data_IF_557481276121
#
_entry.id   IF_557481276121
#
_cell.length_a   1.000
_cell.length_b   1.000
_cell.length_c   1.000
_cell.angle_alpha   90.00
_cell.angle_beta   90.00
_cell.angle_gamma   90.00
#
_symmetry.space_group_name_H-M   'P 1'
#
loop_
_entity.id
_entity.type
_entity.pdbx_description
1 polymer ?
#
# COMPACT_ATOMS: atom_id res chain seq x y z
N UNK A 1 -9.69 17.50 -1.42
CA UNK A 1 -8.19 18.06 -1.21
C UNK A 1 -8.92 20.33 -1.73
N UNK A 2 -8.20 20.80 -0.86
CA UNK A 2 -8.62 22.40 -0.39
C UNK A 2 -8.73 22.54 -2.54
N UNK A 3 -9.47 23.00 -2.82
CA UNK A 3 -9.54 23.75 -4.16
C UNK A 3 -8.58 25.29 -4.38
N UNK A 4 -8.57 25.57 -3.22
CA UNK A 4 -8.29 26.96 -2.98
C UNK A 4 -6.39 26.79 -2.86
N UNK A 5 -6.38 25.93 -2.06
CA UNK A 5 -4.86 25.56 -1.97
C UNK A 5 -4.39 25.60 -3.20
N UNK A 6 -4.80 24.39 -4.28
CA UNK A 6 -4.32 24.13 -5.81
C UNK A 6 -4.25 25.23 -7.03
N UNK A 7 -5.11 25.99 -6.56
CA UNK A 7 -4.90 27.81 -7.50
C UNK A 7 -4.12 28.27 -6.99
N UNK A 8 -3.98 28.33 -5.87
CA UNK A 8 -2.16 29.12 -4.74
C UNK A 8 -1.07 28.69 -5.20
N UNK A 9 -1.16 27.41 -5.26
CA UNK A 9 0.27 26.40 -5.96
C UNK A 9 0.45 26.52 -7.51
N UNK A 10 -0.63 26.80 -8.33
CA UNK A 10 -0.64 27.15 -9.61
C UNK A 10 -0.03 28.54 -9.78
N UNK A 11 -0.87 29.46 -9.53
CA UNK A 11 -0.20 30.96 -8.98
C UNK A 11 1.18 31.25 -9.04
N UNK A 12 1.51 30.27 -8.08
CA UNK A 12 3.07 30.99 -7.63
C UNK A 12 4.16 29.37 -8.06
N UNK A 13 3.66 28.75 -9.01
CA UNK A 13 4.49 27.66 -10.03
C UNK A 13 5.02 26.35 -9.03
N UNK A 14 4.18 25.92 -7.96
CA UNK A 14 5.02 25.62 -7.46
C UNK A 14 3.99 24.00 -7.20
N UNK A 15 3.60 23.39 -8.03
CA UNK A 15 2.54 22.41 -8.07
C UNK A 15 2.63 20.97 -7.93
N UNK A 16 4.24 20.93 -7.71
CA UNK A 16 5.24 19.78 -7.12
C UNK A 16 4.83 19.25 -5.52
N UNK A 17 4.88 20.88 -4.86
CA UNK A 17 4.04 21.00 -3.51
C UNK A 17 2.74 20.15 -3.43
N UNK A 18 2.12 19.88 -4.32
CA UNK A 18 0.63 18.90 -4.05
C UNK A 18 0.77 17.44 -3.70
N UNK A 19 1.99 16.65 -4.39
CA UNK A 19 2.57 15.83 -3.95
C UNK A 19 3.03 15.69 -2.86
N UNK A 20 4.02 16.56 -2.10
CA UNK A 20 4.70 16.89 -1.25
C UNK A 20 4.08 16.89 0.20
N UNK A 21 3.02 18.08 0.02
CA UNK A 21 2.27 18.79 1.14
C UNK A 21 1.04 18.59 0.52
N UNK A 22 0.11 17.45 0.27
CA UNK A 22 -1.36 17.78 0.69
C UNK A 22 -2.08 18.35 1.67
N UNK A 23 -2.62 19.25 1.21
CA UNK A 23 -3.84 19.74 2.57
C UNK A 23 -5.20 19.15 2.06
N UNK A 24 -5.61 18.55 3.08
CA UNK A 24 -6.68 17.70 2.96
C UNK A 24 -7.74 18.10 4.36
N UNK A 25 -8.75 17.49 4.13
CA UNK A 25 -9.68 17.78 4.96
C UNK A 25 -10.08 16.76 6.31
N UNK A 26 -9.37 15.58 6.17
CA UNK A 26 -8.91 14.67 6.97
C UNK A 26 -8.80 14.91 8.34
N UNK A 27 -9.07 13.43 9.11
CA UNK A 27 -8.85 13.49 10.83
C UNK A 27 -7.24 13.71 10.86
N UNK A 28 -6.16 13.68 9.85
CA UNK A 28 -4.64 13.55 10.49
C UNK A 28 -4.55 14.34 9.14
N UNK A 29 -3.57 15.71 9.84
CA UNK A 29 -2.90 16.18 8.45
C UNK A 29 -1.38 15.56 8.05
N UNK A 30 -0.83 16.07 7.05
CA UNK A 30 0.56 15.48 7.35
C UNK A 30 2.14 16.44 7.81
N UNK A 31 2.68 16.07 8.70
CA UNK A 31 3.53 16.42 9.48
C UNK A 31 4.58 16.73 9.01
N UNK A 32 5.32 15.43 8.26
CA UNK A 32 6.46 14.90 7.29
C UNK A 32 6.56 13.82 6.32
N UNK A 33 6.64 14.48 5.67
CA UNK A 33 7.01 13.24 4.05
C UNK A 33 8.30 12.93 4.05
N UNK A 34 9.13 11.56 4.09
CA UNK A 34 10.74 11.29 3.70
C UNK A 34 9.89 10.18 2.30
N UNK A 35 10.40 10.56 1.05
CA UNK A 35 9.93 9.69 -0.11
C UNK A 35 10.66 8.18 0.30
N UNK A 36 10.42 6.78 0.40
CA UNK A 36 10.78 6.10 0.57
C UNK A 36 10.63 5.39 2.36
N UNK A 37 11.08 6.48 2.82
CA UNK A 37 11.46 6.15 4.21
C UNK A 37 9.90 6.29 5.14
N UNK A 38 9.63 7.33 5.36
CA UNK A 38 8.71 7.29 6.19
C UNK A 38 7.65 8.51 6.01
N UNK A 39 6.03 8.63 6.40
CA UNK A 39 4.91 9.15 6.48
C UNK A 39 4.77 9.24 7.91
N UNK A 40 4.52 10.81 8.48
CA UNK A 40 4.18 11.58 9.68
C UNK A 40 2.93 12.31 9.61
N UNK A 41 1.70 11.81 10.12
CA UNK A 41 0.93 12.63 10.37
C UNK A 41 0.58 13.04 11.59
N UNK A 42 0.02 14.04 11.66
CA UNK A 42 -0.87 14.44 12.70
C UNK A 42 -2.64 14.63 13.01
N UNK A 43 -2.55 14.87 14.61
CA UNK A 43 -3.56 15.14 14.54
C UNK A 43 -4.41 16.17 14.15
N UNK A 44 -5.57 16.41 13.54
CA UNK A 44 -6.16 17.79 13.05
C UNK A 44 -7.09 17.53 14.48
N UNK A 45 -6.95 18.74 15.26
CA UNK A 45 -8.12 19.22 16.07
C UNK A 45 -9.40 19.79 15.92
N UNK A 46 -9.44 20.54 13.97
CA UNK A 46 -10.14 21.14 13.75
C UNK A 46 -11.20 20.34 13.07
N UNK A 47 -10.82 18.77 12.87
CA UNK A 47 -11.68 18.08 12.26
C UNK A 47 -13.23 18.12 12.37
N UNK A 48 -13.90 18.08 11.21
CA UNK A 48 -15.51 18.86 11.41
C UNK A 48 -16.26 17.46 11.94
N UNK A 49 -15.68 16.03 12.12
CA UNK A 49 -16.69 15.08 12.62
C UNK A 49 -16.36 14.50 14.33
N UNK A 50 -15.10 15.29 14.92
CA UNK A 50 -15.03 15.09 16.41
C UNK A 50 -13.76 15.06 16.61
N UNK A 51 -12.41 15.18 17.07
CA UNK A 51 -11.41 14.91 17.71
C UNK A 51 -10.96 13.44 17.66
N UNK A 52 -10.54 13.22 16.64
CA UNK A 52 -9.53 12.07 16.62
C UNK A 52 -8.75 11.25 18.13
N UNK A 53 -8.74 10.55 18.26
CA UNK A 53 -8.29 9.88 19.42
C UNK A 53 -6.55 9.75 19.99
N UNK A 54 -6.30 9.40 18.66
CA UNK A 54 -4.90 9.77 18.50
C UNK A 54 -4.35 10.11 18.51
N UNK A 55 -3.36 11.16 19.56
CA UNK A 55 -2.45 11.96 19.41
C UNK A 55 -1.87 12.56 18.36
N UNK A 56 -0.84 11.63 18.25
CA UNK A 56 0.38 11.89 17.20
C UNK A 56 -0.04 10.28 16.44
N UNK A 57 -0.04 10.69 15.06
CA UNK A 57 0.40 9.35 14.32
C UNK A 57 1.94 9.25 14.24
N UNK A 58 2.41 8.83 15.31
CA UNK A 58 3.33 8.12 15.98
C UNK A 58 3.64 6.59 15.39
N UNK A 59 2.48 5.85 15.20
CA UNK A 59 2.52 5.09 13.73
C UNK A 59 2.81 5.44 12.81
N UNK A 60 4.43 6.34 12.37
CA UNK A 60 4.67 6.29 11.09
C UNK A 60 4.33 5.32 10.29
N UNK A 61 3.55 5.47 8.94
CA UNK A 61 3.63 4.85 8.39
C UNK A 61 4.80 4.48 7.26
N UNK A 62 5.81 3.74 7.99
CA UNK A 62 7.03 3.06 7.38
C UNK A 62 6.75 2.22 6.89
N UNK A 63 6.18 2.50 5.06
CA UNK A 63 6.01 1.97 4.38
C UNK A 63 7.12 1.26 3.81
N UNK A 64 7.81 0.34 4.52
CA UNK A 64 9.02 -0.16 3.84
C UNK A 64 8.80 -1.01 2.83
N UNK A 65 9.30 -0.76 1.69
CA UNK A 65 9.26 -1.55 0.37
C UNK A 65 9.66 -3.37 0.99
N UNK A 66 8.48 -3.89 0.92
CA UNK A 66 8.53 -5.04 1.40
C UNK A 66 9.03 -5.87 -0.26
N UNK A 67 11.01 -5.63 -0.18
CA UNK A 67 10.97 -6.05 -1.65
C UNK A 67 11.63 -7.46 -1.32
N UNK A 68 11.96 -7.77 -0.30
CA UNK A 68 12.46 -8.88 0.24
C UNK A 68 12.56 -9.22 1.45
N UNK A 69 12.14 -10.36 1.92
CA UNK A 69 12.43 -10.79 3.29
C UNK A 69 11.00 -10.80 4.20
N UNK A 70 10.74 -12.29 4.33
CA UNK A 70 10.23 -12.60 5.86
C UNK A 70 10.57 -11.86 6.86
N UNK A 71 9.67 -10.46 7.36
CA UNK A 71 10.97 -9.29 7.89
C UNK A 71 9.74 -9.69 9.05
N UNK A 72 10.31 -10.44 10.18
CA UNK A 72 9.49 -10.83 11.35
C UNK A 72 9.23 -9.34 11.70
N UNK A 73 7.77 -9.36 12.05
CA UNK A 73 7.15 -8.18 12.39
C UNK A 73 7.93 -7.23 13.74
N UNK A 74 8.59 -6.21 13.40
CA UNK A 74 9.13 -5.56 14.23
C UNK A 74 8.14 -5.26 15.19
N UNK A 75 7.99 -6.29 16.61
CA UNK A 75 7.55 -5.94 17.78
C UNK A 75 7.13 -4.96 18.34
N UNK A 76 7.87 -3.47 18.36
CA UNK A 76 7.91 -2.77 19.17
C UNK A 76 7.74 -1.25 18.44
N UNK A 77 7.71 -1.33 17.01
CA UNK A 77 8.03 0.08 16.05
C UNK A 77 6.71 -0.04 15.35
N UNK A 78 6.07 -0.89 14.83
CA UNK A 78 4.89 -0.76 14.12
C UNK A 78 3.62 -1.40 14.69
N UNK A 79 2.25 -0.29 14.67
CA UNK A 79 1.34 -0.92 15.25
C UNK A 79 0.00 -1.33 14.25
N UNK A 80 0.53 -1.49 12.92
CA UNK A 80 -0.22 -2.41 12.08
C UNK A 80 0.77 -2.64 10.60
N UNK A 81 0.51 -3.83 10.34
CA UNK A 81 1.11 -4.38 9.18
C UNK A 81 0.19 -4.50 8.29
N UNK A 82 0.20 -3.91 6.80
CA UNK A 82 -0.86 -4.67 5.71
C UNK A 82 0.24 -5.21 4.84
N UNK A 83 -0.46 -6.41 4.23
CA UNK A 83 0.39 -7.28 3.26
C UNK A 83 1.25 -8.15 3.76
N UNK A 84 0.88 -8.76 4.87
CA UNK A 84 1.98 -9.85 5.26
C UNK A 84 1.63 -10.71 4.20
N UNK A 85 2.85 -12.04 3.74
CA UNK A 85 3.05 -13.04 3.41
C UNK A 85 2.08 -14.00 4.08
N UNK A 86 1.43 -15.27 3.06
CA UNK A 86 1.14 -16.28 3.86
C UNK A 86 2.02 -16.94 4.60
N UNK A 87 3.24 -16.86 4.24
CA UNK A 87 4.45 -17.40 4.82
C UNK A 87 4.67 -17.10 6.69
N UNK A 88 4.41 -15.96 6.69
CA UNK A 88 4.68 -15.02 7.79
C UNK A 88 3.49 -15.33 8.75
N UNK A 89 2.66 -15.85 8.49
CA UNK A 89 1.26 -15.92 9.41
C UNK A 89 1.18 -16.98 10.58
N UNK A 90 2.18 -17.73 10.49
CA UNK A 90 2.12 -18.71 11.89
C UNK A 90 3.24 -18.02 12.98
N UNK A 91 4.22 -17.25 12.54
CA UNK A 91 4.99 -16.53 13.61
C UNK A 91 3.51 -15.57 14.32
N UNK A 92 2.89 -14.98 13.85
CA UNK A 92 1.22 -13.86 14.12
C UNK A 92 0.77 -14.47 14.72
N UNK A 93 0.33 -15.82 14.95
CA UNK A 93 -0.98 -16.79 15.70
C UNK A 93 0.10 -17.40 16.86
N UNK A 94 1.27 -17.57 16.71
CA UNK A 94 1.86 -17.97 17.87
C UNK A 94 2.45 -17.15 18.74
N UNK A 95 1.96 -15.68 19.04
CA UNK A 95 2.73 -14.40 19.54
C UNK A 95 1.02 -13.97 20.53
N UNK A 96 1.05 -14.26 21.25
CA UNK A 96 -0.25 -13.56 22.20
C UNK A 96 -0.84 -12.32 21.97
N UNK A 97 0.89 -11.29 21.80
CA UNK A 97 0.73 -9.87 21.94
C UNK A 97 -0.13 -9.38 20.18
N UNK A 98 0.17 -10.63 18.88
CA UNK A 98 -0.29 -10.22 18.20
C UNK A 98 -1.91 -10.42 17.43
N UNK A 99 -2.39 -9.67 16.43
CA UNK A 99 -3.86 -10.14 15.98
C UNK A 99 -3.76 -10.04 14.97
N UNK A 100 -3.57 -11.45 14.43
CA UNK A 100 -3.83 -11.57 12.71
C UNK A 100 -5.34 -11.44 12.52
N UNK A 101 -5.91 -10.70 11.40
CA UNK A 101 -7.20 -10.15 10.54
C UNK A 101 -6.85 -10.34 9.01
N UNK A 102 -7.52 -11.78 8.93
CA UNK A 102 -7.59 -12.03 7.40
C UNK A 102 -8.95 -11.55 6.61
N UNK A 103 -8.95 -11.31 5.54
CA UNK A 103 -9.56 -10.24 4.97
C UNK A 103 -9.91 -10.65 3.70
N UNK A 104 -10.95 -11.36 3.24
CA UNK A 104 -10.81 -11.30 1.16
C UNK A 104 -10.93 -9.89 0.64
N UNK A 105 -9.11 -10.25 0.10
CA UNK A 105 -9.31 -8.65 -0.62
C UNK A 105 -10.38 -8.28 -1.72
N UNK A 106 -10.41 -6.73 -2.09
CA UNK A 106 -11.17 -6.42 -3.39
C UNK A 106 -10.54 -6.31 -4.67
N UNK A 107 -9.37 -7.22 -4.64
CA UNK A 107 -8.53 -6.96 -5.36
C UNK A 107 -7.97 -8.47 -6.10
N UNK A 108 -8.18 -8.05 -7.84
CA UNK A 108 -7.46 -9.35 -8.68
C UNK A 108 -6.99 -9.17 -9.35
N UNK A 109 -6.06 -10.10 -9.05
CA UNK A 109 -4.45 -10.25 -9.45
C UNK A 109 -4.45 -10.97 -11.26
N UNK A 110 -3.95 -10.05 -12.15
CA UNK A 110 -3.66 -10.79 -13.50
C UNK A 110 -2.72 -10.65 -14.05
N UNK A 111 -2.06 -11.28 -15.18
CA UNK A 111 -1.17 -11.21 -16.20
C UNK A 111 -1.61 -10.58 -17.33
N UNK A 112 -1.23 -9.30 -17.21
CA UNK A 112 -1.07 -8.22 -18.43
C UNK A 112 0.02 -8.81 -19.66
N UNK A 113 -0.47 -9.32 -20.87
CA UNK A 113 0.46 -9.09 -21.78
C UNK A 113 0.48 -8.05 -22.83
N UNK A 114 1.64 -7.63 -22.80
CA UNK A 114 1.93 -6.60 -24.07
C UNK A 114 1.33 -6.72 -25.04
N UNK A 115 0.34 -6.33 -26.27
CA UNK A 115 0.15 -6.73 -27.02
C UNK A 115 0.74 -6.17 -28.33
N UNK A 116 1.84 -4.88 -28.23
CA UNK A 116 2.37 -4.12 -28.98
C UNK A 116 3.71 -4.84 -29.88
N UNK A 117 4.13 -5.84 -28.95
CA UNK A 117 5.05 -6.86 -29.33
C UNK A 117 5.07 -8.37 -29.86
N UNK A 118 5.70 -8.97 -30.64
CA UNK A 118 5.48 -10.05 -31.02
C UNK A 118 6.57 -11.46 -29.95
N UNK A 119 5.88 -12.12 -29.78
CA UNK A 119 4.68 -12.86 -30.22
C UNK A 119 3.46 -12.48 -29.84
N UNK A 120 3.20 -11.88 -28.68
CA UNK A 120 2.34 -11.70 -27.64
C UNK A 120 0.88 -11.09 -28.47
N UNK A 121 1.19 -10.12 -29.58
CA UNK A 121 0.68 -9.86 -30.21
C UNK A 121 -0.65 -10.71 -31.00
N UNK A 122 -0.28 -11.67 -30.94
CA UNK A 122 -1.11 -12.89 -31.48
C UNK A 122 -1.78 -13.15 -30.58
N UNK A 123 -3.50 -13.23 -30.57
CA UNK A 123 -4.55 -13.92 -29.61
C UNK A 123 -4.92 -15.40 -29.40
N UNK A 124 -4.02 -15.95 -30.48
CA UNK A 124 -3.72 -17.50 -30.09
C UNK A 124 -2.41 -17.96 -28.64
N UNK A 125 -1.56 -17.17 -29.25
CA UNK A 125 -0.85 -17.48 -28.09
C UNK A 125 -0.95 -16.98 -27.00
N UNK A 126 -1.46 -15.80 -26.90
CA UNK A 126 -2.03 -15.53 -25.11
C UNK A 126 -3.02 -16.01 -25.20
N UNK A 127 -4.16 -16.89 -25.51
CA UNK A 127 -4.62 -18.27 -25.02
C UNK A 127 -4.39 -19.19 -24.68
N UNK A 128 -2.88 -19.74 -25.52
CA UNK A 128 -2.22 -21.36 -25.16
C UNK A 128 -1.57 -20.83 -24.09
N UNK A 129 -1.45 -19.66 -23.84
CA UNK A 129 -0.46 -19.16 -22.38
C UNK A 129 -1.28 -18.98 -21.11
N UNK A 130 -2.39 -18.71 -21.30
CA UNK A 130 -3.84 -18.25 -20.27
C UNK A 130 -4.01 -19.91 -19.64
N UNK A 131 -4.42 -20.66 -20.72
CA UNK A 131 -4.88 -22.52 -20.64
C UNK A 131 -3.19 -23.07 -20.39
N UNK A 132 -2.05 -22.14 -20.22
CA UNK A 132 -0.84 -23.22 -19.72
C UNK A 132 -1.07 -23.26 -18.35
N UNK A 133 -1.47 -21.58 -17.91
CA UNK A 133 -1.73 -21.18 -16.44
C UNK A 133 -2.94 -22.11 -15.42
N UNK A 134 -1.87 -22.93 -14.37
CA UNK A 134 -2.76 -23.97 -13.78
C UNK A 134 -3.48 -22.76 -12.78
N UNK A 135 -4.34 -22.25 -13.00
CA UNK A 135 -5.22 -21.58 -11.97
C UNK A 135 -5.81 -22.23 -10.84
N UNK A 136 -5.64 -23.97 -10.60
CA UNK A 136 -5.88 -24.04 -9.71
C UNK A 136 -5.22 -24.28 -8.67
N UNK A 137 -3.92 -24.48 -9.17
CA UNK A 137 -2.57 -24.27 -7.88
C UNK A 137 -2.50 -22.47 -6.99
N UNK A 138 -3.17 -22.06 -6.05
CA UNK A 138 -2.81 -20.95 -5.77
C UNK A 138 -1.32 -20.31 -5.31
N UNK A 139 -0.60 -21.80 -5.16
CA UNK A 139 0.83 -21.31 -4.81
C UNK A 139 1.50 -20.48 -6.30
N UNK A 140 0.75 -21.11 -7.75
CA UNK A 140 1.58 -20.47 -9.01
C UNK A 140 1.60 -19.14 -8.75
N UNK A 141 0.40 -18.70 -8.53
CA UNK A 141 -0.08 -16.87 -8.22
C UNK A 141 1.00 -16.33 -7.19
N UNK A 142 1.13 -16.95 -5.84
CA UNK A 142 2.03 -16.54 -4.83
C UNK A 142 3.16 -16.52 -5.25
N UNK A 143 3.97 -17.28 -6.08
CA UNK A 143 5.45 -17.63 -6.79
C UNK A 143 6.08 -16.50 -7.60
N UNK A 144 4.71 -16.10 -8.20
CA UNK A 144 4.65 -14.67 -9.42
C UNK A 144 4.36 -13.30 -9.04
N UNK A 145 3.88 -13.30 -7.59
CA UNK A 145 4.12 -12.22 -7.34
C UNK A 145 5.34 -12.11 -6.07
N UNK A 146 6.23 -12.79 -5.72
CA UNK A 146 6.85 -12.72 -4.22
C UNK A 146 8.43 -13.35 -4.83
N UNK A 147 8.52 -14.25 -6.01
CA UNK A 147 9.81 -14.27 -7.22
C UNK A 147 10.31 -12.88 -7.35
#
# INVERSE_FOLDING_TARGET
>A
MSAEYARKLEKEDRQEQLDRQPVGTGPYQLSEYRAGQFIRLQRHDDFWRGKPLMPQGSGGFRLRRHRTSVETPDRGNATFWPGLLPASYPFCVDDPRLRLTLRPGMNVAYLAFNTAKPPLNNPAVRHALALAINNQRPDAIHLLWYG
#
